data_IF_222164874494
#
_entry.id   IF_222164874494
#
_cell.length_a   1.000
_cell.length_b   1.000
_cell.length_c   1.000
_cell.angle_alpha   90.00
_cell.angle_beta   90.00
_cell.angle_gamma   90.00
#
_symmetry.space_group_name_H-M   'P 1'
#
loop_
_entity.id
_entity.type
_entity.pdbx_description
1 polymer ?
#
# COMPACT_ATOMS: atom_id res chain seq x y z
N UNK A 1 -2.14 -0.13 -11.89
CA UNK A 1 -2.54 -0.58 -10.61
C UNK A 1 -2.09 -0.90 -9.41
N UNK A 2 -0.23 -0.55 -9.38
CA UNK A 2 0.80 -0.60 -8.70
C UNK A 2 0.96 0.73 -8.25
N UNK A 3 0.90 1.94 -8.90
CA UNK A 3 0.24 3.52 -8.83
C UNK A 3 -0.84 3.80 -7.60
N UNK A 4 -2.43 2.70 -8.14
CA UNK A 4 -3.05 3.09 -7.73
C UNK A 4 -2.99 2.90 -6.57
N UNK A 5 -2.49 1.58 -6.23
CA UNK A 5 -2.28 1.52 -4.91
C UNK A 5 -1.79 2.15 -3.68
N UNK A 6 -0.28 3.05 -4.22
CA UNK A 6 0.12 3.16 -3.72
C UNK A 6 -0.32 5.05 -3.15
N UNK A 7 -0.80 5.22 -4.64
CA UNK A 7 -2.08 6.56 -3.89
C UNK A 7 -2.67 6.41 -3.22
N UNK A 8 -3.31 5.37 -2.95
CA UNK A 8 -4.61 4.92 -1.60
C UNK A 8 -3.91 4.93 -0.44
N UNK A 9 -2.43 4.51 -0.25
CA UNK A 9 -1.88 4.68 0.41
C UNK A 9 -1.05 5.94 1.12
N UNK A 10 -0.84 6.80 0.46
CA UNK A 10 -0.19 8.18 0.42
C UNK A 10 -1.12 9.22 1.19
N UNK A 11 -2.53 8.74 0.34
CA UNK A 11 -3.71 9.54 0.87
C UNK A 11 -4.02 9.27 2.25
N UNK A 12 -4.38 8.09 2.84
CA UNK A 12 -3.77 7.42 4.17
C UNK A 12 -3.07 8.33 5.05
N UNK A 13 -1.86 8.29 4.81
CA UNK A 13 -0.70 9.00 5.38
C UNK A 13 -0.95 10.46 5.35
N UNK A 14 -0.92 11.38 4.35
CA UNK A 14 -1.64 12.37 4.26
C UNK A 14 -2.76 12.71 5.15
N UNK A 15 -3.63 11.99 5.57
CA UNK A 15 -5.53 12.18 6.23
C UNK A 15 -4.65 12.44 7.09
N UNK A 16 -3.93 11.61 8.26
CA UNK A 16 -3.53 11.29 9.38
C UNK A 16 -2.77 12.29 9.84
N UNK A 17 -1.34 12.63 9.01
CA UNK A 17 -0.46 13.75 8.87
C UNK A 17 -1.61 15.15 9.39
N UNK A 18 -2.35 15.38 8.57
CA UNK A 18 -3.38 16.79 8.79
C UNK A 18 -3.40 16.89 10.08
N UNK A 19 -4.22 15.80 10.79
CA UNK A 19 -4.71 15.68 11.91
C UNK A 19 -3.64 15.32 13.21
N UNK A 20 -2.70 14.52 13.04
CA UNK A 20 -1.22 14.68 14.08
C UNK A 20 -0.69 15.80 14.09
N UNK A 21 -0.42 16.46 12.80
CA UNK A 21 0.37 18.09 12.78
C UNK A 21 1.83 17.62 12.85
N UNK A 22 2.30 16.36 13.37
CA UNK A 22 3.40 16.03 13.69
C UNK A 22 3.83 14.64 12.90
N UNK A 23 4.95 14.59 12.25
CA UNK A 23 5.25 13.49 11.56
C UNK A 23 4.44 12.42 10.24
N UNK A 24 4.62 11.50 9.80
CA UNK A 24 3.87 10.71 9.31
C UNK A 24 4.32 9.20 9.42
N UNK A 25 3.71 8.96 10.78
CA UNK A 25 3.69 7.42 11.16
C UNK A 25 3.38 6.29 10.30
N UNK A 26 2.31 6.75 9.18
CA UNK A 26 1.64 5.45 8.41
C UNK A 26 2.14 5.61 7.22
N UNK A 27 2.88 6.47 6.72
CA UNK A 27 3.60 6.47 5.32
C UNK A 27 5.04 5.69 6.07
N UNK A 28 5.67 5.91 7.26
CA UNK A 28 6.53 5.10 7.73
C UNK A 28 6.20 3.85 8.13
N UNK A 29 5.34 3.29 8.67
CA UNK A 29 4.79 1.72 9.02
C UNK A 29 5.15 1.14 7.52
N UNK A 30 4.33 1.82 6.86
CA UNK A 30 4.32 1.28 5.45
C UNK A 30 5.30 1.04 4.58
N UNK A 31 6.42 2.19 4.36
CA UNK A 31 7.44 2.13 3.98
C UNK A 31 8.48 0.89 4.72
N UNK A 32 8.60 0.76 6.15
CA UNK A 32 9.08 -0.84 6.52
C UNK A 32 8.79 -1.54 6.00
N UNK A 33 7.30 -1.50 5.93
CA UNK A 33 6.98 -3.32 5.40
C UNK A 33 7.06 -3.46 4.57
N UNK A 34 7.06 -2.20 3.53
CA UNK A 34 7.52 -2.37 2.26
C UNK A 34 8.63 -2.92 1.84
N UNK A 35 9.56 -2.39 2.59
CA UNK A 35 10.83 -2.76 2.57
C UNK A 35 11.52 -3.90 2.98
N UNK A 36 10.97 -4.46 3.67
CA UNK A 36 11.32 -5.66 4.53
C UNK A 36 10.63 -6.94 4.09
N UNK A 37 8.84 -6.83 3.89
CA UNK A 37 8.24 -7.58 2.93
C UNK A 37 7.68 -7.37 1.98
N UNK A 38 8.24 -6.61 0.52
CA UNK A 38 7.73 -6.05 -0.30
C UNK A 38 8.41 -7.04 -1.24
N UNK A 39 8.66 -8.17 -1.40
CA UNK A 39 9.62 -9.01 -2.30
C UNK A 39 10.44 -8.06 -3.07
N UNK A 40 11.43 -7.06 -2.73
CA UNK A 40 12.64 -6.68 -3.09
C UNK A 40 13.76 -7.26 -2.72
N UNK A 41 14.06 -7.37 -1.46
CA UNK A 41 15.01 -7.97 -0.59
C UNK A 41 15.21 -9.53 -0.53
N UNK A 42 13.80 -9.92 0.24
CA UNK A 42 14.32 -11.31 0.47
C UNK A 42 12.63 -11.92 0.17
N UNK A 43 12.92 -13.09 -0.84
CA UNK A 43 11.93 -13.96 -1.22
C UNK A 43 10.87 -14.48 -0.15
N UNK A 44 9.63 -14.20 -0.31
CA UNK A 44 8.91 -14.49 1.01
C UNK A 44 9.23 -16.56 1.19
N UNK A 45 9.36 -17.01 0.18
CA UNK A 45 9.93 -18.61 0.50
C UNK A 45 11.30 -18.81 1.69
N UNK A 46 11.61 -17.86 1.88
CA UNK A 46 12.97 -17.67 2.87
C UNK A 46 12.22 -17.36 4.48
N UNK A 47 11.25 -17.00 4.27
CA UNK A 47 10.89 -16.33 5.50
C UNK A 47 9.64 -17.02 6.48
N UNK A 48 9.90 -16.86 7.86
CA UNK A 48 8.71 -17.61 8.80
C UNK A 48 7.75 -17.99 8.19
N UNK A 49 7.36 -18.78 8.00
CA UNK A 49 5.31 -18.77 8.26
C UNK A 49 4.36 -17.12 8.35
N UNK A 50 4.97 -16.53 9.37
CA UNK A 50 4.17 -15.50 10.04
C UNK A 50 4.38 -14.58 9.06
N UNK A 51 5.66 -14.37 8.88
CA UNK A 51 6.42 -13.27 8.25
C UNK A 51 5.44 -13.44 6.51
N UNK A 52 5.75 -14.53 5.78
CA UNK A 52 5.03 -15.13 4.70
C UNK A 52 3.70 -14.64 5.04
N UNK A 53 2.94 -14.51 5.78
CA UNK A 53 1.25 -13.54 5.28
C UNK A 53 1.45 -12.41 4.88
N UNK A 54 2.46 -11.77 5.58
CA UNK A 54 2.67 -10.10 5.65
C UNK A 54 2.92 -9.75 4.29
N UNK A 55 3.96 -10.57 4.02
CA UNK A 55 4.10 -10.21 2.20
C UNK A 55 2.99 -10.73 1.70
N UNK A 56 1.95 -11.42 1.52
CA UNK A 56 0.97 -12.01 0.97
C UNK A 56 0.17 -10.64 1.10
N UNK A 57 -0.12 -9.76 1.84
CA UNK A 57 -1.03 -8.91 1.72
C UNK A 57 -0.55 -7.53 1.51
N UNK A 58 0.92 -7.67 1.18
CA UNK A 58 1.26 -6.18 0.61
C UNK A 58 1.20 -6.00 -0.87
N UNK A 59 0.53 -4.96 -1.77
CA UNK A 59 0.53 -4.94 -3.30
C UNK A 59 1.42 -5.26 -3.63
N UNK A 60 2.90 -4.92 -3.32
CA UNK A 60 4.26 -4.35 -4.01
C UNK A 60 4.71 -5.83 -4.04
N UNK A 61 4.18 -7.09 -3.06
CA UNK A 61 4.12 -8.48 -3.99
C UNK A 61 3.56 -9.16 -5.16
N UNK A 62 2.32 -8.80 -5.11
CA UNK A 62 2.25 -9.34 -6.35
C UNK A 62 2.85 -8.12 -7.88
N UNK A 63 3.18 -6.94 -7.46
CA UNK A 63 3.68 -6.08 -8.45
C UNK A 63 4.75 -6.81 -8.98
N UNK A 64 6.05 -6.82 -8.13
CA UNK A 64 7.32 -7.59 -8.26
C UNK A 64 7.28 -9.15 -8.38
N UNK A 65 6.36 -9.44 -8.44
CA UNK A 65 6.16 -11.33 -8.94
C UNK A 65 5.44 -11.50 -10.33
N UNK A 66 4.42 -10.45 -10.59
CA UNK A 66 3.89 -10.04 -11.98
C UNK A 66 5.36 -9.85 -12.60
N UNK A 67 5.94 -8.52 -12.55
CA UNK A 67 7.36 -8.57 -13.25
C UNK A 67 8.27 -9.49 -13.88
N UNK A 68 8.58 -10.16 -12.48
CA UNK A 68 9.15 -11.29 -12.53
C UNK A 68 9.00 -12.63 -13.73
N UNK A 69 7.51 -12.81 -13.63
CA UNK A 69 7.06 -13.54 -14.32
C UNK A 69 6.67 -13.31 -15.77
N UNK A 70 6.52 -11.86 -16.15
CA UNK A 70 7.35 -11.61 -17.16
C UNK A 70 8.23 -11.29 -18.04
N UNK A 71 9.46 -11.24 -17.35
CA UNK A 71 11.09 -11.44 -17.55
C UNK A 71 10.96 -12.94 -17.78
N UNK A 72 10.77 -13.51 -17.11
CA UNK A 72 10.84 -15.17 -17.14
C UNK A 72 10.38 -15.60 -18.51
N UNK A 73 9.68 -15.20 -19.20
CA UNK A 73 9.02 -15.46 -20.53
C UNK A 73 7.55 -16.39 -20.57
N UNK A 74 7.25 -16.49 -18.94
CA UNK A 74 5.77 -16.72 -18.71
C UNK A 74 4.75 -16.38 -18.81
N UNK A 75 3.85 -17.51 -19.67
CA UNK A 75 2.38 -17.64 -20.18
C UNK A 75 1.50 -16.34 -19.42
N UNK A 76 0.79 -15.75 -20.11
CA UNK A 76 -0.25 -14.35 -20.05
C UNK A 76 -1.09 -15.55 -18.89
N UNK A 77 -1.66 -16.86 -18.96
CA UNK A 77 -1.88 -17.57 -18.00
C UNK A 77 -1.94 -17.45 -16.09
N UNK A 78 -0.13 -17.62 -16.55
CA UNK A 78 0.50 -17.49 -15.13
C UNK A 78 0.93 -16.05 -14.06
N UNK A 79 0.42 -14.84 -15.35
CA UNK A 79 0.51 -13.74 -15.05
C UNK A 79 -0.77 -13.38 -14.48
N UNK A 80 -2.24 -13.57 -14.43
CA UNK A 80 -3.34 -12.97 -14.66
C UNK A 80 -4.13 -12.84 -12.88
N UNK A 81 -4.13 -14.51 -12.46
CA UNK A 81 -4.32 -14.10 -10.97
C UNK A 81 -3.79 -13.13 -10.01
N UNK A 82 -2.06 -12.86 -10.34
CA UNK A 82 -1.86 -12.09 -9.65
C UNK A 82 -1.91 -10.71 -10.02
N UNK A 83 -2.01 -10.29 -11.15
CA UNK A 83 -2.44 -9.01 -11.52
C UNK A 83 -4.05 -8.90 -10.90
N UNK A 84 -5.11 -9.30 -10.86
CA UNK A 84 -6.23 -9.88 -10.12
C UNK A 84 -6.17 -9.36 -8.93
N UNK A 85 -5.62 -9.97 -8.24
CA UNK A 85 -5.02 -9.77 -6.33
C UNK A 85 -5.03 -8.51 -6.56
N UNK A 86 -3.83 -7.91 -7.30
CA UNK A 86 -3.18 -6.40 -7.21
C UNK A 86 -4.71 -5.65 -7.77
N UNK A 87 -5.67 -5.87 -8.62
CA UNK A 87 -6.06 -5.49 -8.99
C UNK A 87 -7.77 -5.10 -7.82
N UNK A 88 -7.94 -6.13 -7.21
CA UNK A 88 -8.52 -5.96 -5.92
C UNK A 88 -8.13 -5.34 -4.82
N UNK A 89 -6.61 -5.27 -4.47
CA UNK A 89 -6.53 -4.75 -3.52
C UNK A 89 -6.31 -3.05 -3.78
N UNK A 90 -5.86 -3.07 -4.89
CA UNK A 90 -6.10 -1.79 -6.04
C UNK A 90 -7.67 -0.94 -5.29
N UNK A 91 -8.86 -1.86 -5.93
CA UNK A 91 -9.96 -1.34 -5.51
C UNK A 91 -10.53 -1.04 -4.53
N UNK A 92 -9.74 -1.88 -3.05
CA UNK A 92 -10.02 -1.39 -2.01
C UNK A 92 -9.18 -0.32 -1.36
N UNK A 93 -8.13 -0.61 -1.73
CA UNK A 93 -7.42 0.47 -0.69
C UNK A 93 -7.30 1.88 -1.19
N UNK A 94 -7.42 2.26 -2.48
CA UNK A 94 -7.88 3.88 -3.10
C UNK A 94 -9.65 4.42 -2.50
N UNK A 95 -10.61 3.45 -2.36
CA UNK A 95 -11.72 4.09 -1.71
C UNK A 95 -11.55 4.30 -0.58
N UNK A 96 -10.85 3.63 0.11
CA UNK A 96 -10.37 3.41 1.44
C UNK A 96 -9.74 4.56 1.94
N UNK A 97 -8.43 5.08 1.10
CA UNK A 97 -7.62 6.13 1.28
C UNK A 97 -8.63 7.16 1.40
N UNK A 98 -9.31 7.15 0.11
CA UNK A 98 -10.35 8.40 0.09
C UNK A 98 -11.44 8.70 1.29
N UNK A 99 -11.57 7.60 1.39
CA UNK A 99 -12.62 7.77 3.11
C UNK A 99 -12.00 8.36 3.51
N UNK A 100 -10.85 7.89 4.80
CA UNK A 100 -9.43 8.36 5.52
C UNK A 100 -9.34 9.79 5.30
N UNK A 101 -8.79 10.01 4.16
CA UNK A 101 -8.36 11.14 3.69
C UNK A 101 -9.60 12.19 3.64
N UNK A 102 -10.68 12.42 3.49
CA UNK A 102 -11.81 12.72 3.50
C UNK A 102 -12.39 13.42 4.99
N UNK A 103 -12.35 12.61 5.76
CA UNK A 103 -12.43 12.29 7.47
C UNK A 103 -11.63 13.02 7.92
N UNK A 104 -10.46 12.82 7.41
CA UNK A 104 -9.38 13.85 8.18
C UNK A 104 -9.51 15.50 8.53
N UNK A 105 -9.81 15.73 7.10
CA UNK A 105 -10.37 16.92 6.38
C UNK A 105 -11.29 17.06 6.71
N UNK A 106 -12.17 16.65 7.45
CA UNK A 106 -13.91 17.39 7.77
C UNK A 106 -13.26 17.25 9.51
N UNK A 107 -12.43 16.76 10.13
CA UNK A 107 -11.83 16.68 11.59
C UNK A 107 -10.91 17.95 11.67
N UNK A 108 -10.17 17.88 10.65
CA UNK A 108 -9.18 19.38 10.88
C UNK A 108 -10.13 20.74 10.49
N UNK A 109 -11.53 20.48 9.71
CA UNK A 109 -12.09 21.53 9.53
C UNK A 109 -12.76 22.22 10.79
N UNK A 110 -13.25 21.25 11.74
CA UNK A 110 -14.09 21.41 12.74
C UNK A 110 -13.09 21.65 14.25
N UNK A 111 -12.30 21.60 13.92
CA UNK A 111 -10.89 21.91 14.92
C UNK A 111 -10.59 23.14 14.83
N UNK A 112 -10.86 23.90 13.89
CA UNK A 112 -10.17 25.17 13.43
C UNK A 112 -8.38 24.79 13.47
N UNK A 113 -8.22 23.97 12.97
CA UNK A 113 -6.80 23.70 12.87
C UNK A 113 -5.60 24.16 11.55
N UNK A 114 -7.14 24.64 10.68
CA UNK A 114 -6.31 25.04 9.10
C UNK A 114 -6.00 26.37 9.32
N UNK A 115 -5.83 27.44 10.35
CA UNK A 115 -6.10 28.69 10.46
C UNK A 115 -4.01 29.06 11.05
N UNK A 116 -3.55 27.73 11.46
CA UNK A 116 -2.33 27.07 11.94
C UNK A 116 -1.76 26.65 10.98
N UNK A 117 -1.24 26.08 9.98
CA UNK A 117 -0.90 26.11 8.83
C UNK A 117 -0.11 27.80 7.73
#
# INVERSE_FOLDING_TARGET
>A
LGIGTFLGFSMIGAGILIVTKQGDPVTALITIATTLFGNVLFPPQVMPPLLQAISYVLPQYYFFTSIRLVLTGSTIAMILPEVLILALQCAIIVPLGYGVYTWCLKTARKNGTLSWF
#
